data_IF_381315985888
#
_entry.id   IF_381315985888
#
_cell.length_a   1.000
_cell.length_b   1.000
_cell.length_c   1.000
_cell.angle_alpha   90.00
_cell.angle_beta   90.00
_cell.angle_gamma   90.00
#
_symmetry.space_group_name_H-M   'P 1'
#
loop_
_entity.id
_entity.type
_entity.pdbx_description
1 polymer ?
#
# COMPACT_ATOMS: atom_id res chain seq x y z
N UNK A 1 -9.42 14.42 -8.19
CA UNK A 1 -9.79 13.07 -7.89
C UNK A 1 -8.60 12.17 -8.86
N UNK A 2 -8.00 12.77 -10.01
CA UNK A 2 -7.17 11.96 -10.93
C UNK A 2 -5.65 11.79 -10.32
N UNK A 3 -5.29 12.79 -9.74
CA UNK A 3 -4.20 12.84 -8.62
C UNK A 3 -4.14 11.74 -7.82
N UNK A 4 -5.16 11.58 -6.83
CA UNK A 4 -5.62 10.15 -5.97
C UNK A 4 -5.60 8.88 -6.82
N UNK A 5 -5.85 8.63 -7.84
CA UNK A 5 -6.14 7.39 -8.82
C UNK A 5 -4.73 7.16 -9.20
N UNK A 6 -3.90 8.37 -9.64
CA UNK A 6 -2.47 8.53 -10.32
C UNK A 6 -1.12 7.91 -8.52
N UNK A 7 -1.90 8.43 -7.56
CA UNK A 7 -0.87 8.40 -6.27
C UNK A 7 -1.21 6.73 -6.18
N UNK A 8 -2.02 6.30 -5.99
CA UNK A 8 -2.85 4.99 -5.77
C UNK A 8 -2.20 4.09 -6.68
N UNK A 9 -2.06 4.34 -8.00
CA UNK A 9 -2.03 3.69 -9.17
C UNK A 9 0.29 3.75 -9.18
N UNK A 10 0.76 4.47 -8.79
CA UNK A 10 1.78 4.35 -8.36
C UNK A 10 2.42 3.33 -7.07
N UNK A 11 1.51 3.35 -5.73
CA UNK A 11 1.88 2.85 -4.75
C UNK A 11 1.77 1.98 -5.34
N UNK A 12 0.77 1.15 -5.94
CA UNK A 12 0.63 -0.65 -6.89
C UNK A 12 1.81 -0.98 -7.30
N UNK A 13 2.27 -0.10 -8.33
CA UNK A 13 3.27 -0.58 -9.31
C UNK A 13 4.60 -0.51 -8.44
N UNK A 14 4.77 0.26 -7.47
CA UNK A 14 5.53 -0.02 -6.53
C UNK A 14 6.10 -1.23 -5.37
N UNK A 15 4.20 -1.36 -4.65
CA UNK A 15 4.09 -2.70 -4.32
C UNK A 15 4.32 -4.05 -4.74
N UNK A 16 4.19 -4.13 -6.57
CA UNK A 16 4.11 -5.31 -7.65
C UNK A 16 5.80 -5.50 -7.67
N UNK A 17 7.03 -4.15 -7.67
CA UNK A 17 8.08 -4.48 -7.83
C UNK A 17 8.90 -4.80 -6.64
N UNK A 18 7.96 -4.07 -5.44
CA UNK A 18 8.82 -4.61 -4.23
C UNK A 18 8.43 -6.26 -3.94
N UNK A 19 7.29 -6.72 -4.04
CA UNK A 19 6.64 -8.23 -3.61
C UNK A 19 7.54 -9.28 -4.65
N UNK A 20 8.29 -8.83 -6.54
CA UNK A 20 8.67 -9.51 -7.16
C UNK A 20 9.83 -9.70 -6.22
N UNK A 21 10.78 -8.71 -5.93
CA UNK A 21 12.39 -8.49 -4.99
C UNK A 21 11.93 -9.78 -4.22
N UNK A 22 11.29 -9.40 -3.30
CA UNK A 22 10.56 -10.30 -1.73
C UNK A 22 10.34 -11.26 -2.44
N UNK A 23 9.72 -12.15 -2.75
CA UNK A 23 9.37 -13.23 -3.15
C UNK A 23 10.62 -14.25 -3.47
N UNK A 24 11.72 -13.33 -3.84
CA UNK A 24 13.33 -14.53 -3.48
C UNK A 24 13.72 -14.40 -2.27
N UNK A 25 13.33 -13.23 -1.03
CA UNK A 25 13.83 -13.69 0.12
C UNK A 25 12.74 -14.13 1.35
N UNK A 26 11.27 -13.83 1.14
CA UNK A 26 10.57 -13.86 2.24
C UNK A 26 9.65 -15.32 1.68
N UNK A 27 8.94 -16.14 2.38
CA UNK A 27 8.00 -16.85 2.85
C UNK A 27 6.86 -15.87 1.88
N UNK A 28 5.73 -16.85 1.09
CA UNK A 28 4.51 -16.43 0.89
C UNK A 28 3.62 -15.86 1.73
N UNK A 29 3.97 -16.40 3.18
CA UNK A 29 2.64 -16.27 4.06
C UNK A 29 3.08 -14.95 4.75
N UNK A 30 4.22 -15.05 4.61
CA UNK A 30 4.78 -13.52 5.15
C UNK A 30 4.66 -11.70 4.53
N UNK A 31 4.93 -12.44 3.31
CA UNK A 31 4.67 -11.45 2.15
C UNK A 31 2.66 -11.27 2.08
N UNK A 32 2.03 -12.04 2.64
CA UNK A 32 0.74 -11.72 2.77
C UNK A 32 -0.01 -11.39 4.14
N UNK A 33 0.84 -11.38 5.19
CA UNK A 33 0.78 -10.79 6.28
C UNK A 33 1.33 -9.49 6.62
N UNK A 34 2.16 -9.23 5.56
CA UNK A 34 2.67 -7.39 5.41
C UNK A 34 1.66 -6.66 4.66
N UNK A 35 1.45 -7.71 3.43
CA UNK A 35 0.42 -6.48 2.60
C UNK A 35 -1.12 -6.53 3.88
N UNK A 36 -1.80 -7.32 4.37
CA UNK A 36 -2.68 -7.01 5.24
C UNK A 36 -2.95 -6.38 6.33
N UNK A 37 -1.15 -5.94 7.27
CA UNK A 37 -0.65 -5.31 7.73
C UNK A 37 -0.68 -4.01 7.29
N UNK A 38 -0.09 -3.51 6.14
CA UNK A 38 -0.22 -2.25 5.23
C UNK A 38 -1.90 -1.76 4.66
N UNK A 39 -2.54 -2.73 4.62
CA UNK A 39 -3.84 -2.33 3.77
C UNK A 39 -4.25 -2.09 5.74
N UNK A 40 -4.22 -2.50 6.79
CA UNK A 40 -5.30 -2.51 7.82
C UNK A 40 -4.88 -1.04 8.97
N UNK A 41 -3.55 -0.68 8.31
CA UNK A 41 -2.94 0.40 8.67
C UNK A 41 -3.38 1.91 8.35
N UNK A 42 -3.69 1.31 6.20
CA UNK A 42 -4.44 2.52 5.85
C UNK A 42 -5.65 2.57 5.62
N UNK A 43 -6.69 1.98 6.42
CA UNK A 43 -8.13 1.48 6.44
C UNK A 43 -8.16 1.96 7.93
N UNK A 44 -7.48 2.06 9.09
CA UNK A 44 -7.61 2.21 10.64
C UNK A 44 -7.08 4.11 10.45
N UNK A 45 -6.29 4.23 9.66
CA UNK A 45 -5.77 6.14 9.46
C UNK A 45 -6.87 6.79 7.96
N UNK A 46 -7.83 6.40 7.67
CA UNK A 46 -9.09 6.47 6.99
C UNK A 46 -9.69 7.68 7.83
N UNK A 47 -10.26 7.02 8.95
CA UNK A 47 -10.98 8.16 10.00
C UNK A 47 -10.64 9.39 10.91
N UNK A 48 -9.15 8.97 10.83
CA UNK A 48 -8.09 10.29 11.17
C UNK A 48 -7.52 11.18 10.27
N UNK A 49 -7.89 11.34 9.11
CA UNK A 49 -7.22 12.19 7.83
C UNK A 49 -7.76 13.42 8.52
N UNK A 50 -6.49 14.33 9.18
CA UNK A 50 -6.90 16.01 9.00
C UNK A 50 -6.22 16.95 8.00
N UNK A 51 -5.47 16.07 7.07
CA UNK A 51 -4.99 16.55 5.91
C UNK A 51 -4.60 16.16 4.51
N UNK A 52 -4.32 16.87 3.92
CA UNK A 52 -4.64 16.60 2.32
C UNK A 52 -3.67 15.52 2.41
N UNK A 53 -2.11 15.77 2.74
CA UNK A 53 -0.92 15.33 2.97
C UNK A 53 -0.82 13.85 3.44
N UNK A 54 -1.78 13.92 4.70
CA UNK A 54 -2.10 12.71 5.10
C UNK A 54 -2.97 11.04 4.40
N UNK A 55 -3.82 12.15 3.48
CA UNK A 55 -4.86 11.31 2.57
C UNK A 55 -4.13 10.95 1.62
N UNK A 56 -3.13 11.41 0.91
CA UNK A 56 -2.45 10.94 -0.12
C UNK A 56 -1.40 9.94 0.68
N UNK A 57 -0.65 9.71 1.68
CA UNK A 57 -0.25 8.93 2.37
C UNK A 57 -0.59 7.54 2.51
N UNK A 58 -2.12 7.76 3.34
CA UNK A 58 -2.70 6.54 3.20
C UNK A 58 -3.22 5.61 1.59
N UNK A 59 -3.48 6.96 1.18
CA UNK A 59 -3.75 6.34 -0.39
C UNK A 59 -2.65 5.58 -1.23
N UNK A 60 -1.25 6.48 -0.88
CA UNK A 60 -0.42 5.48 -1.26
C UNK A 60 0.73 4.36 -0.67
N UNK A 61 0.09 4.03 0.63
CA UNK A 61 0.23 2.91 1.26
C UNK A 61 -0.78 1.91 1.28
N UNK A 62 -1.94 1.98 0.74
CA UNK A 62 -3.05 1.03 0.13
C UNK A 62 -2.71 0.61 -1.01
N UNK A 63 -1.62 1.32 -1.69
CA UNK A 63 -1.37 1.07 -3.21
C UNK A 63 -0.77 -0.02 -3.23
N UNK A 64 0.36 0.14 -2.13
CA UNK A 64 1.75 -0.54 -1.98
C UNK A 64 1.51 -1.79 -0.91
N UNK A 65 0.37 -1.59 -0.10
CA UNK A 65 -0.16 -2.78 0.28
C UNK A 65 -1.04 -4.03 -0.48
N UNK A 66 -1.96 -3.66 -1.78
CA UNK A 66 -2.37 -3.74 -2.55
C UNK A 66 -1.57 -4.81 -3.85
N UNK A 67 -0.16 -4.33 -4.23
CA UNK A 67 0.74 -4.51 -4.86
C UNK A 67 1.24 -5.87 -4.59
N UNK A 68 1.81 -5.85 -3.25
CA UNK A 68 2.13 -6.88 -2.05
C UNK A 68 1.29 -7.95 -2.53
N UNK A 69 0.25 -8.49 -1.80
CA UNK A 69 -0.73 -9.33 -2.60
C UNK A 69 -0.28 -10.07 -3.60
#
# INVERSE_FOLDING_TARGET
>A
VIWLIAIKAIGFLIGTLLSAYLYAWFNVCCLLGLSCLSISFGVCSLPFITDLATFYLTSLILGIGLGIS
#
